data_IF_229913304090
#
_entry.id   IF_229913304090
#
_cell.length_a   1.000
_cell.length_b   1.000
_cell.length_c   1.000
_cell.angle_alpha   90.00
_cell.angle_beta   90.00
_cell.angle_gamma   90.00
#
_symmetry.space_group_name_H-M   'P 1'
#
loop_
_entity.id
_entity.type
_entity.pdbx_description
1 polymer ?
#
# COMPACT_ATOMS: atom_id res chain seq x y z
N UNK A 1 18.24 1.06 -1.87
CA UNK A 1 18.05 -0.04 -2.68
C UNK A 1 16.64 -0.89 -2.42
N UNK A 2 16.41 -0.61 -1.28
CA UNK A 2 14.65 -1.80 -1.35
C UNK A 2 13.64 -1.50 -2.25
N UNK A 3 13.68 -0.41 -2.97
CA UNK A 3 12.40 -0.18 -3.86
C UNK A 3 12.02 -1.30 -5.23
N UNK A 4 13.08 -2.28 -5.39
CA UNK A 4 13.68 -2.75 -6.48
C UNK A 4 12.99 -4.67 -6.03
N UNK A 5 13.30 -4.62 -5.10
CA UNK A 5 13.19 -5.91 -4.27
C UNK A 5 11.60 -6.43 -4.06
N UNK A 6 11.18 -5.04 -3.76
CA UNK A 6 9.31 -5.39 -3.14
C UNK A 6 8.88 -5.21 -4.79
N UNK A 7 9.48 -4.79 -5.96
CA UNK A 7 8.94 -4.37 -6.95
C UNK A 7 9.21 -6.18 -7.64
N UNK A 8 9.97 -6.83 -7.27
CA UNK A 8 10.28 -8.13 -8.11
C UNK A 8 9.23 -9.27 -7.00
N UNK A 9 9.06 -9.49 -6.03
CA UNK A 9 8.33 -9.90 -5.24
C UNK A 9 6.63 -10.12 -5.65
N UNK A 10 6.07 -9.04 -5.82
CA UNK A 10 4.96 -8.55 -6.73
C UNK A 10 4.83 -9.19 -8.13
N UNK A 11 5.66 -9.44 -8.95
CA UNK A 11 6.15 -9.61 -10.19
C UNK A 11 6.29 -10.93 -10.38
N UNK A 12 6.58 -11.93 -9.12
CA UNK A 12 7.16 -13.67 -9.17
C UNK A 12 5.97 -14.13 -8.41
N UNK A 13 5.01 -13.60 -7.94
CA UNK A 13 3.72 -14.06 -7.15
C UNK A 13 2.80 -13.90 -8.18
N UNK A 14 2.45 -12.22 -9.22
CA UNK A 14 1.98 -12.97 -10.00
C UNK A 14 1.53 -14.02 -11.41
N UNK A 15 3.65 -13.98 -11.77
CA UNK A 15 3.94 -14.98 -12.80
C UNK A 15 3.45 -16.68 -12.07
N UNK A 16 3.10 -16.50 -10.66
CA UNK A 16 3.35 -18.12 -10.12
C UNK A 16 1.28 -18.07 -9.97
N UNK A 17 0.80 -16.82 -10.00
CA UNK A 17 -0.68 -17.04 -10.56
C UNK A 17 -1.07 -16.79 -11.63
N UNK A 18 -0.57 -17.37 -12.60
CA UNK A 18 -0.78 -17.65 -14.14
C UNK A 18 -0.76 -19.15 -14.01
N UNK A 19 0.23 -19.66 -13.42
CA UNK A 19 0.11 -21.13 -13.17
C UNK A 19 -1.36 -21.64 -13.00
N UNK A 20 -1.76 -22.95 -14.00
CA UNK A 20 -3.30 -23.40 -14.22
C UNK A 20 -3.81 -24.33 -12.56
N UNK A 21 -2.56 -24.39 -11.67
CA UNK A 21 -2.90 -24.70 -10.15
C UNK A 21 -2.87 -23.96 -8.90
N UNK A 22 -2.77 -23.05 -9.09
CA UNK A 22 -2.99 -21.53 -8.40
C UNK A 22 -4.50 -21.35 -8.93
N UNK A 23 -5.33 -21.73 -9.84
CA UNK A 23 -6.48 -21.33 -10.54
C UNK A 23 -7.49 -21.24 -9.32
N UNK A 24 -7.19 -21.68 -8.30
CA UNK A 24 -8.38 -21.55 -6.79
C UNK A 24 -7.83 -20.66 -5.80
N UNK A 25 -6.72 -20.29 -6.24
CA UNK A 25 -6.30 -18.94 -5.52
C UNK A 25 -6.71 -17.53 -5.87
N UNK A 26 -6.18 -17.97 -7.36
CA UNK A 26 -7.06 -16.65 -8.56
C UNK A 26 -8.51 -16.26 -7.61
N UNK A 27 -9.01 -17.39 -7.80
CA UNK A 27 -10.71 -17.54 -7.46
C UNK A 27 -10.92 -16.72 -6.15
N UNK A 28 -10.28 -17.40 -5.53
CA UNK A 28 -10.81 -16.59 -3.68
C UNK A 28 -9.98 -15.41 -3.99
N UNK A 29 -9.02 -14.96 -4.04
CA UNK A 29 -8.59 -13.39 -4.17
C UNK A 29 -9.64 -12.47 -4.78
N UNK A 30 -10.24 -12.93 -5.71
CA UNK A 30 -11.46 -12.18 -6.84
C UNK A 30 -12.70 -12.22 -6.02
N UNK A 31 -12.82 -13.28 -5.36
CA UNK A 31 -14.29 -13.60 -4.85
C UNK A 31 -14.32 -12.64 -3.44
N UNK A 32 -12.81 -12.59 -2.77
CA UNK A 32 -12.25 -11.65 -1.34
C UNK A 32 -12.71 -10.62 -1.79
N UNK A 33 -12.09 -9.72 -2.94
CA UNK A 33 -11.99 -8.44 -3.12
C UNK A 33 -13.38 -7.48 -4.10
N UNK A 34 -14.06 -8.86 -4.69
CA UNK A 34 -15.75 -8.64 -4.91
C UNK A 34 -16.48 -8.60 -3.92
N UNK A 35 -16.30 -9.44 -2.64
CA UNK A 35 -17.18 -9.51 -1.57
C UNK A 35 -16.67 -8.37 -0.73
N UNK A 36 -16.25 -8.48 -0.44
CA UNK A 36 -15.26 -7.06 0.32
C UNK A 36 -16.02 -6.00 -0.04
N UNK A 37 -16.10 -5.27 -1.45
CA UNK A 37 -16.45 -4.13 -2.10
C UNK A 37 -17.84 -4.29 -1.85
N UNK A 38 -18.69 -4.93 -1.54
CA UNK A 38 -20.10 -5.15 -1.25
C UNK A 38 -20.38 -4.65 0.35
N UNK A 39 -20.37 -4.42 1.01
CA UNK A 39 -20.72 -4.18 2.29
C UNK A 39 -21.03 -2.85 2.33
N UNK A 40 -21.03 -2.15 3.69
CA UNK A 40 -20.67 -0.47 3.98
C UNK A 40 -18.82 -0.13 4.12
N UNK A 41 -18.46 0.53 4.28
CA UNK A 41 -17.02 1.21 4.82
C UNK A 41 -17.01 0.72 6.49
N UNK A 42 -16.31 -0.39 7.16
CA UNK A 42 -16.36 0.13 8.19
C UNK A 42 -14.36 0.12 8.88
N UNK A 43 -13.77 0.81 9.08
CA UNK A 43 -11.78 0.66 9.06
C UNK A 43 -11.63 -0.42 9.86
N UNK A 44 -12.30 -0.85 11.18
CA UNK A 44 -11.45 -1.79 11.96
C UNK A 44 -12.32 -2.96 11.50
N UNK A 45 -13.45 -3.35 10.90
CA UNK A 45 -14.32 -4.73 10.24
C UNK A 45 -13.23 -4.92 9.12
N UNK A 46 -12.83 -3.94 8.42
CA UNK A 46 -12.07 -4.26 6.98
C UNK A 46 -10.82 -4.29 7.25
N UNK A 47 -10.09 -3.95 8.22
CA UNK A 47 -8.76 -4.31 8.51
C UNK A 47 -8.82 -5.83 9.23
N UNK A 48 -9.76 -6.08 9.65
CA UNK A 48 -9.50 -7.47 10.04
C UNK A 48 -9.69 -8.25 9.93
N UNK A 49 -10.95 -8.03 8.37
CA UNK A 49 -10.79 -9.13 7.54
C UNK A 49 -10.11 -9.38 6.33
N UNK A 50 -9.12 -8.10 6.47
CA UNK A 50 -8.42 -8.20 5.08
C UNK A 50 -6.85 -9.18 5.97
N UNK A 51 -6.84 -8.77 7.33
CA UNK A 51 -5.43 -9.51 7.91
C UNK A 51 -6.03 -10.72 8.13
N UNK A 52 -7.71 -11.20 8.16
CA UNK A 52 -7.37 -13.13 8.29
C UNK A 52 -7.70 -13.33 7.11
N UNK A 53 -7.58 -12.68 6.25
CA UNK A 53 -7.56 -13.31 4.48
C UNK A 53 -6.33 -13.60 3.93
N UNK A 54 -5.33 -12.34 4.33
CA UNK A 54 -3.72 -12.67 4.30
C UNK A 54 -3.24 -13.73 4.94
N UNK A 55 -3.56 -14.04 6.58
CA UNK A 55 -2.93 -15.07 7.09
C UNK A 55 -3.66 -16.66 6.66
N UNK A 56 -4.37 -16.57 6.34
CA UNK A 56 -5.33 -18.02 5.61
C UNK A 56 -4.74 -18.44 4.15
N UNK A 57 -4.39 -17.18 3.49
CA UNK A 57 -3.79 -17.49 2.13
C UNK A 57 -2.25 -17.91 2.57
N UNK A 58 -1.75 -17.35 3.49
CA UNK A 58 -0.28 -17.64 3.96
C UNK A 58 -0.04 -19.07 4.27
N UNK A 59 -0.74 -19.47 5.30
CA UNK A 59 -1.09 -20.90 5.48
C UNK A 59 -1.39 -21.25 4.38
N UNK A 60 -2.08 -21.05 3.52
CA UNK A 60 -2.70 -22.07 1.96
C UNK A 60 -1.70 -22.01 1.37
N UNK A 61 -0.33 -21.28 1.07
CA UNK A 61 0.36 -20.96 -0.03
C UNK A 61 1.57 -22.42 0.87
N UNK A 62 2.09 -21.97 1.84
CA UNK A 62 2.60 -22.94 2.77
C UNK A 62 2.33 -24.37 2.80
N UNK A 63 1.07 -24.92 2.72
CA UNK A 63 0.11 -26.10 2.43
C UNK A 63 0.21 -26.72 1.23
N UNK A 64 0.45 -25.80 0.15
CA UNK A 64 0.19 -25.80 -1.41
C UNK A 64 1.35 -26.73 -2.44
N UNK A 65 0.94 -27.71 -3.24
CA UNK A 65 2.20 -27.97 -3.70
C UNK A 65 2.65 -27.11 -4.89
N UNK A 66 2.57 -26.54 -4.79
CA UNK A 66 2.98 -24.59 -6.21
C UNK A 66 4.16 -24.42 -5.19
N UNK A 67 4.47 -24.38 -3.84
CA UNK A 67 4.92 -24.03 -3.26
C UNK A 67 5.85 -25.09 -2.37
N UNK A 68 5.72 -25.89 -2.40
CA UNK A 68 6.52 -27.49 -2.42
C UNK A 68 8.17 -27.03 -2.86
N UNK A 69 9.05 -27.07 -1.43
CA UNK A 69 10.58 -26.76 -1.34
C UNK A 69 10.99 -25.64 -1.92
N UNK A 70 10.07 -24.39 -1.83
CA UNK A 70 9.78 -22.86 -1.80
C UNK A 70 10.84 -22.56 -0.20
N UNK A 71 11.83 -21.81 -0.20
CA UNK A 71 12.20 -21.22 0.94
C UNK A 71 11.72 -20.85 2.07
N UNK A 72 11.49 -20.13 3.52
CA UNK A 72 10.66 -19.51 4.23
C UNK A 72 10.14 -17.91 3.19
N UNK A 73 11.52 -17.09 2.52
CA UNK A 73 11.85 -16.13 2.60
C UNK A 73 11.11 -15.74 0.54
N UNK A 74 11.34 -16.89 0.33
CA UNK A 74 10.00 -17.36 -1.09
C UNK A 74 8.45 -16.74 -0.63
N UNK A 75 8.44 -17.68 0.28
CA UNK A 75 7.08 -17.96 0.98
C UNK A 75 6.51 -16.13 1.56
N UNK A 76 7.42 -15.98 2.28
CA UNK A 76 7.25 -14.45 2.90
C UNK A 76 6.73 -13.46 1.93
N UNK A 77 8.04 -13.51 0.57
CA UNK A 77 7.95 -12.58 -0.94
C UNK A 77 6.69 -12.81 -1.60
N UNK A 78 6.13 -14.28 -1.51
CA UNK A 78 4.61 -14.32 -2.44
C UNK A 78 2.96 -13.60 -0.84
N UNK A 79 3.53 -13.76 0.11
CA UNK A 79 2.43 -13.77 0.89
C UNK A 79 2.48 -11.58 0.98
N UNK A 80 4.33 -11.24 0.65
CA UNK A 80 4.45 -9.60 0.24
C UNK A 80 3.19 -9.38 -1.09
N UNK A 81 3.62 -10.23 -1.89
CA UNK A 81 3.12 -9.74 -3.22
C UNK A 81 1.29 -10.10 -3.61
N UNK A 82 0.99 -10.73 -2.75
CA UNK A 82 -0.08 -11.05 -2.85
C UNK A 82 -0.92 -9.95 -1.30
N UNK A 83 -0.62 -9.38 -0.64
CA UNK A 83 -0.62 -8.24 0.51
C UNK A 83 -0.91 -6.98 -0.87
N UNK A 84 0.34 -6.64 -1.42
CA UNK A 84 0.26 -5.49 -1.84
C UNK A 84 -0.60 -5.83 -3.51
N UNK A 85 -0.83 -6.55 -4.02
CA UNK A 85 -1.99 -6.72 -5.02
C UNK A 85 -3.60 -6.85 -4.64
N UNK A 86 -3.57 -7.04 -3.25
CA UNK A 86 -5.57 -6.97 -2.89
C UNK A 86 -5.11 -5.45 -2.20
N UNK A 87 -4.58 -5.15 -1.59
CA UNK A 87 -4.36 -3.70 -1.22
C UNK A 87 -4.22 -2.87 -1.81
N UNK A 88 -3.95 -2.69 -3.39
CA UNK A 88 -4.14 -1.99 -4.53
C UNK A 88 -5.18 -2.28 -5.34
N UNK A 89 -5.94 -3.14 -4.94
CA UNK A 89 -7.21 -3.28 -5.61
C UNK A 89 -8.04 -2.99 -4.68
N UNK A 90 -8.08 -3.00 -3.06
CA UNK A 90 -8.91 -2.19 -2.27
C UNK A 90 -8.79 -0.92 -2.03
N UNK A 91 -7.22 -0.26 -2.93
CA UNK A 91 -7.34 1.07 -2.41
C UNK A 91 -8.12 2.15 -2.64
N UNK A 92 -8.94 2.26 -3.17
CA UNK A 92 -10.01 3.02 -3.91
C UNK A 92 -11.48 3.16 -2.70
N UNK A 93 -11.39 1.91 -1.99
CA UNK A 93 -12.33 1.76 -0.41
C UNK A 93 -12.02 1.69 0.59
N UNK A 94 -10.63 1.30 0.58
CA UNK A 94 -10.29 1.51 1.98
C UNK A 94 -9.27 2.91 2.50
N UNK A 95 -8.80 3.61 1.21
CA UNK A 95 -8.40 4.88 1.81
C UNK A 95 -9.27 6.21 1.63
N UNK A 96 -8.92 6.95 2.77
CA UNK A 96 -9.89 8.02 2.81
C UNK A 96 -11.26 7.58 2.41
N UNK A 97 -11.76 6.57 2.74
CA UNK A 97 -13.04 6.25 2.86
C UNK A 97 -13.79 7.02 3.81
N UNK A 98 -14.08 7.38 4.86
CA UNK A 98 -14.14 7.84 5.67
C UNK A 98 -14.27 9.53 5.93
N UNK A 99 -15.11 10.23 5.33
CA UNK A 99 -15.32 11.89 5.21
C UNK A 99 -14.51 12.59 6.33
N UNK A 100 -14.79 12.12 7.67
CA UNK A 100 -13.61 12.38 8.81
C UNK A 100 -12.19 12.41 8.21
N UNK A 101 -11.46 11.13 7.79
CA UNK A 101 -10.39 11.55 7.52
C UNK A 101 -9.79 12.60 6.94
N UNK A 102 -10.59 12.63 5.07
CA UNK A 102 -10.40 13.62 4.40
C UNK A 102 -10.30 15.25 5.42
N UNK A 103 -11.17 15.38 6.29
CA UNK A 103 -11.21 16.40 6.92
C UNK A 103 -10.11 16.74 7.75
N UNK A 104 -9.81 16.09 8.34
CA UNK A 104 -8.16 15.64 9.81
C UNK A 104 -7.21 16.11 8.32
N UNK A 105 -7.11 15.17 7.10
CA UNK A 105 -5.90 15.67 6.57
C UNK A 105 -5.71 16.78 5.59
N UNK A 106 -6.56 17.71 5.53
CA UNK A 106 -6.79 18.92 4.79
C UNK A 106 -6.85 20.07 6.47
N UNK A 107 -7.07 19.72 7.57
CA UNK A 107 -7.05 20.55 8.49
C UNK A 107 -5.63 20.09 8.79
N UNK A 108 -4.81 19.56 9.24
CA UNK A 108 -3.59 19.14 9.24
C UNK A 108 -2.69 19.90 8.27
N UNK A 109 -2.67 19.65 6.83
CA UNK A 109 -2.32 20.58 5.63
C UNK A 109 -2.00 22.10 6.21
N UNK A 110 -3.40 22.21 6.16
CA UNK A 110 -3.15 23.66 5.96
C UNK A 110 -2.61 24.39 7.63
N UNK A 111 -2.61 23.64 8.78
CA UNK A 111 -1.91 23.81 9.64
C UNK A 111 -0.43 23.62 9.43
N UNK A 112 -0.12 22.82 8.89
CA UNK A 112 1.57 22.79 8.33
C UNK A 112 1.78 23.75 7.46
N UNK A 113 1.00 24.07 6.23
CA UNK A 113 1.20 25.17 5.87
C UNK A 113 1.57 26.36 6.02
N UNK A 114 0.60 26.62 7.39
CA UNK A 114 0.56 28.03 7.87
C UNK A 114 2.44 27.63 9.36
N UNK A 115 2.89 26.75 9.82
CA UNK A 115 3.31 26.53 11.01
C UNK A 115 5.13 26.81 10.03
N UNK A 116 4.66 26.09 8.94
CA UNK A 116 6.16 25.99 8.10
C UNK A 116 7.13 27.43 7.16
N UNK A 117 5.76 28.39 7.12
CA UNK A 117 6.34 29.93 7.13
C UNK A 117 7.57 30.87 8.20
N UNK A 118 7.36 30.17 9.59
CA UNK A 118 7.81 30.62 10.40
C UNK A 118 8.41 29.88 11.44
N UNK A 119 8.30 28.28 11.47
CA UNK A 119 9.34 27.44 12.26
C UNK A 119 11.06 27.86 12.47
N UNK A 120 11.24 27.55 13.25
CA UNK A 120 12.64 27.93 13.37
C UNK A 120 13.01 26.46 13.81
N UNK A 121 14.24 25.81 13.63
CA UNK A 121 14.51 24.71 14.56
C UNK A 121 15.01 25.16 16.51
N UNK A 122 15.01 26.09 16.41
CA UNK A 122 15.22 26.57 17.65
C UNK A 122 13.93 26.12 18.43
N UNK A 123 12.67 26.68 17.95
CA UNK A 123 11.32 26.58 18.54
C UNK A 123 11.03 24.82 18.86
N UNK A 124 11.86 23.82 18.66
CA UNK A 124 11.74 22.36 18.97
C UNK A 124 12.66 21.93 19.13
N UNK A 125 13.94 23.16 20.33
CA UNK A 125 15.14 22.09 20.85
C UNK A 125 16.42 22.14 20.36
N UNK A 126 16.24 22.30 18.72
CA UNK A 126 16.85 21.30 18.04
C UNK A 126 18.22 22.21 18.03
N UNK A 127 19.61 22.45 19.09
CA UNK A 127 21.06 22.76 18.70
C UNK A 127 21.19 23.30 16.98
N UNK A 128 22.15 24.05 17.34
CA UNK A 128 23.04 24.48 16.10
C UNK A 128 23.88 22.99 16.04
N UNK A 129 24.47 22.62 16.62
CA UNK A 129 25.64 21.03 16.21
C UNK A 129 24.35 20.65 15.39
N UNK A 130 23.58 20.29 15.75
CA UNK A 130 22.68 19.06 15.20
C UNK A 130 21.84 19.73 13.83
N UNK A 131 22.13 20.89 13.63
CA UNK A 131 21.51 21.42 12.31
C UNK A 131 21.96 20.84 10.76
N UNK A 132 21.61 19.95 10.10
CA UNK A 132 21.90 19.83 8.95
C UNK A 132 20.77 20.09 7.61
N UNK A 133 20.83 20.96 6.96
CA UNK A 133 19.80 21.44 5.65
C UNK A 133 19.68 20.35 4.70
N UNK A 134 21.27 19.79 4.34
CA UNK A 134 21.67 19.25 3.23
C UNK A 134 20.68 17.46 3.55
N UNK A 135 21.13 17.11 4.34
CA UNK A 135 20.29 15.72 5.03
C UNK A 135 18.96 15.68 5.18
N UNK A 136 18.08 17.00 5.83
CA UNK A 136 17.01 17.56 6.30
C UNK A 136 16.01 17.44 5.03
N UNK A 137 16.88 18.39 4.05
CA UNK A 137 16.08 18.25 2.25
C UNK A 137 16.13 17.17 1.62
N UNK A 138 17.11 16.27 1.88
CA UNK A 138 16.69 14.81 1.02
C UNK A 138 15.89 13.87 1.78
N UNK A 139 15.93 14.30 3.55
CA UNK A 139 15.17 13.61 4.02
C UNK A 139 13.31 14.28 3.97
N UNK A 140 13.08 15.53 3.54
CA UNK A 140 11.63 16.07 3.12
C UNK A 140 11.79 15.70 1.89
N UNK A 141 12.22 15.33 0.61
CA UNK A 141 11.87 14.84 -0.47
C UNK A 141 11.54 12.91 -0.39
N UNK A 142 12.75 12.41 0.26
CA UNK A 142 12.28 10.97 0.48
C UNK A 142 10.85 10.87 1.32
N UNK A 143 10.38 11.96 2.37
CA UNK A 143 8.81 11.82 2.68
C UNK A 143 8.07 12.29 1.66
N UNK A 144 7.82 13.26 0.77
CA UNK A 144 7.60 13.77 -0.45
C UNK A 144 7.35 12.49 -1.30
N UNK A 145 8.04 11.27 -1.33
CA UNK A 145 8.00 10.27 -2.49
C UNK A 145 7.02 9.25 -1.63
N UNK A 146 7.21 9.36 -0.07
CA UNK A 146 6.51 8.25 0.34
C UNK A 146 4.67 8.83 0.77
N UNK A 147 5.09 10.01 0.52
CA UNK A 147 3.66 10.84 0.46
C UNK A 147 3.16 10.22 -0.82
N UNK A 148 4.01 10.12 -2.33
CA UNK A 148 3.75 10.48 -3.44
C UNK A 148 3.31 8.60 -3.83
N UNK A 149 3.99 8.17 -3.07
CA UNK A 149 3.74 6.21 -3.09
C UNK A 149 2.04 5.74 -2.74
N UNK A 150 1.96 6.54 -1.94
CA UNK A 150 0.55 6.31 -1.10
C UNK A 150 -0.02 7.41 -2.24
N UNK A 151 0.03 8.49 -2.71
CA UNK A 151 -0.49 9.45 -3.12
C UNK A 151 -0.68 8.69 -5.15
N UNK A 152 0.09 7.82 -5.71
CA UNK A 152 0.19 7.41 -6.23
C UNK A 152 -1.09 6.32 -6.64
N UNK A 153 -0.84 5.31 -5.39
CA UNK A 153 -1.71 4.38 -5.02
C UNK A 153 -3.22 5.81 -5.06
N UNK A 154 -3.10 6.53 -4.22
CA UNK A 154 -4.20 7.53 -4.33
C UNK A 154 -4.68 8.14 -6.18
N UNK A 155 -4.03 8.59 -6.74
CA UNK A 155 -3.83 8.89 -8.29
C UNK A 155 -4.58 7.72 -9.28
N UNK A 156 -3.97 6.61 -9.17
CA UNK A 156 -4.14 6.02 -10.06
C UNK A 156 -6.11 5.27 -9.88
N UNK A 157 -6.46 6.01 -8.70
CA UNK A 157 -7.83 5.94 -8.16
C UNK A 157 -8.71 6.64 -8.81
N UNK A 158 -8.08 8.29 -9.65
CA UNK A 158 -9.00 9.22 -9.93
C UNK A 158 -9.76 9.28 -11.12
N UNK A 159 -9.14 8.36 -12.04
CA UNK A 159 -9.07 8.55 -13.58
C UNK A 159 -8.99 7.09 -14.53
N UNK A 160 -10.31 6.74 -14.50
CA UNK A 160 -10.45 5.24 -15.49
C UNK A 160 -10.88 6.26 -17.11
N UNK A 161 -10.67 7.36 -17.45
CA UNK A 161 -11.27 8.05 -18.60
C UNK A 161 -10.34 8.05 -19.94
N UNK A 162 -8.98 7.28 -19.59
CA UNK A 162 -7.79 8.12 -20.93
C UNK A 162 -7.93 7.12 -21.59
N UNK A 163 -8.20 5.66 -21.58
CA UNK A 163 -7.71 4.46 -22.37
C UNK A 163 -9.01 4.20 -23.02
N UNK A 164 -9.74 4.98 -23.21
CA UNK A 164 -11.06 4.72 -24.43
C UNK A 164 -10.75 6.20 -25.76
N UNK A 165 -9.34 6.03 -26.02
CA UNK A 165 -9.34 7.30 -27.19
C UNK A 165 -8.13 6.70 -27.78
N UNK A 166 -7.80 5.44 -29.02
CA UNK A 166 -7.16 5.23 -30.14
C UNK A 166 -7.39 4.10 -30.74
N UNK A 167 -8.58 4.23 -32.10
CA UNK A 167 -8.86 3.61 -32.69
C UNK A 167 -8.85 1.71 -32.76
#
# INVERSE_FOLDING_TARGET
MENSDISLGLHDFLERMRHPSAADFVKSIKSFIVSFSNHAPDPERDSALVQEFLANMEMAFKAHPLWAGCSEEELESAGEGLEKYVMTKLSSRVFASVPDDVKVDKQLSEKISLIQQFIRPENLDIKPTFQNETSWLLAQKELQKGQLIQSTKRQACVHPQLLQSHK
#
